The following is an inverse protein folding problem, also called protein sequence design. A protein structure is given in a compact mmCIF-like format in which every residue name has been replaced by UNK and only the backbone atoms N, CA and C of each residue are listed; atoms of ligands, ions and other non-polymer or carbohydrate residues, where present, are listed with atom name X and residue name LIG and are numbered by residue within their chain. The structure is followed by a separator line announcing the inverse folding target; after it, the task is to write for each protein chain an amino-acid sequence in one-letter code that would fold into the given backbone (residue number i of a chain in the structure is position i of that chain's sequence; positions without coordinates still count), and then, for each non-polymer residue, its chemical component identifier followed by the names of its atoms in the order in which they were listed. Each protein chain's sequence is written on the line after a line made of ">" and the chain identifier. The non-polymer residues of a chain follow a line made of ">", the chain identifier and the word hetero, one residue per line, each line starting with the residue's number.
data_IF_492191509728
#
_entry.id   IF_492191509728
#
_cell.length_a   1.000
_cell.length_b   1.000
_cell.length_c   1.000
_cell.angle_alpha   90.00
_cell.angle_beta   90.00
_cell.angle_gamma   90.00
#
_symmetry.space_group_name_H-M   'P 1'
#
loop_
_entity.id
_entity.type
_entity.pdbx_description
1 polymer ?
#
# COMPACT_ATOMS: atom_id res chain seq x y z
N UNK A 1 4.16 4.12 28.32
CA UNK A 1 4.76 3.04 26.88
C UNK A 1 5.98 4.18 26.79
N UNK A 2 7.06 3.75 26.40
CA UNK A 2 8.31 4.60 26.07
C UNK A 2 8.17 4.34 24.50
N UNK A 3 7.28 4.63 23.50
CA UNK A 3 7.86 3.75 22.48
C UNK A 3 9.16 3.99 21.67
N UNK A 4 9.22 3.61 20.88
CA UNK A 4 10.77 4.02 20.59
C UNK A 4 11.20 4.65 19.81
N UNK A 5 12.30 5.16 19.98
CA UNK A 5 12.59 6.33 19.38
C UNK A 5 12.71 6.48 17.73
N UNK A 6 13.01 5.24 17.03
CA UNK A 6 12.89 4.87 15.92
C UNK A 6 11.49 4.61 15.06
N UNK A 7 10.27 4.24 15.92
CA UNK A 7 9.22 4.43 16.12
C UNK A 7 8.26 5.90 15.91
N UNK A 8 9.19 6.85 16.79
CA UNK A 8 8.56 8.21 16.83
C UNK A 8 8.59 8.79 15.79
N UNK A 9 10.47 8.51 15.25
CA UNK A 9 10.71 9.12 13.62
C UNK A 9 9.97 9.09 12.44
N UNK A 10 9.64 7.34 12.59
CA UNK A 10 8.53 6.77 11.90
C UNK A 10 7.38 7.73 11.78
N UNK A 11 6.42 7.37 12.47
CA UNK A 11 5.42 8.60 12.73
C UNK A 11 5.48 10.27 12.35
N UNK A 12 6.63 11.09 12.68
CA UNK A 12 7.52 12.30 12.09
C UNK A 12 7.49 12.10 10.82
N UNK A 13 7.92 11.50 9.97
CA UNK A 13 8.51 11.33 8.48
C UNK A 13 6.94 10.95 7.83
N UNK A 14 6.50 10.09 8.02
CA UNK A 14 4.57 9.64 7.19
C UNK A 14 3.81 11.05 7.54
N UNK A 15 3.88 11.78 9.14
CA UNK A 15 3.73 13.00 8.94
C UNK A 15 3.50 14.27 8.13
N UNK A 16 5.22 14.48 8.26
CA UNK A 16 6.24 15.24 6.74
C UNK A 16 5.31 14.97 5.52
N UNK A 17 5.27 13.67 5.00
CA UNK A 17 5.35 13.52 3.70
C UNK A 17 3.44 13.67 3.39
N UNK A 18 2.80 13.07 4.16
CA UNK A 18 1.40 13.22 4.39
C UNK A 18 0.15 14.96 4.49
N UNK A 19 1.30 15.90 5.47
CA UNK A 19 1.55 17.00 5.30
C UNK A 19 1.80 17.95 4.15
N UNK A 20 3.29 17.30 3.31
CA UNK A 20 3.15 17.74 2.05
C UNK A 20 2.14 17.46 0.98
N UNK A 21 1.88 16.30 0.71
CA UNK A 21 0.67 15.91 0.14
C UNK A 21 0.02 16.66 0.08
N UNK A 22 -0.74 16.75 1.18
CA UNK A 22 -2.05 17.60 2.20
C UNK A 22 -1.89 19.24 1.16
N UNK A 23 -0.74 19.42 1.22
CA UNK A 23 -0.37 20.79 0.55
C UNK A 23 -0.66 21.01 -0.75
N UNK A 24 0.08 19.56 -1.53
CA UNK A 24 0.12 19.80 -3.12
C UNK A 24 -1.34 19.63 -3.18
N UNK A 25 -1.96 20.41 -4.34
CA UNK A 25 -3.55 19.89 -5.10
C UNK A 25 -3.31 18.65 -5.20
N UNK A 26 -2.39 17.45 -5.44
CA UNK A 26 -2.28 16.47 -5.97
C UNK A 26 -2.82 15.15 -5.16
N UNK A 27 -3.11 14.15 -5.97
CA UNK A 27 -3.75 12.95 -5.51
C UNK A 27 -3.41 12.69 -3.98
N UNK A 28 -4.35 12.23 -3.26
CA UNK A 28 -3.58 11.35 -1.93
C UNK A 28 -4.17 10.05 -1.85
N UNK A 29 -2.74 9.17 -2.61
CA UNK A 29 -3.01 8.11 -2.49
C UNK A 29 -1.46 7.18 -1.87
N UNK A 30 -1.69 5.73 -1.93
CA UNK A 30 -0.32 4.73 -1.42
C UNK A 30 0.90 5.36 -2.65
N UNK A 31 0.29 5.91 -3.61
CA UNK A 31 1.46 6.01 -4.83
C UNK A 31 2.11 7.09 -4.93
N UNK A 32 1.18 8.12 -4.57
CA UNK A 32 1.69 9.34 -4.01
C UNK A 32 2.46 9.73 -2.91
N UNK A 33 2.29 8.96 -1.91
CA UNK A 33 2.91 9.13 -0.58
C UNK A 33 4.17 8.09 -0.58
N UNK A 34 4.16 6.65 -1.34
CA UNK A 34 5.39 6.56 -2.05
C UNK A 34 7.00 7.18 -2.45
N UNK A 35 6.25 7.70 -3.72
CA UNK A 35 6.65 8.75 -4.46
C UNK A 35 7.54 10.13 -3.73
N UNK A 36 6.73 10.67 -2.89
CA UNK A 36 6.75 11.26 -1.63
C UNK A 36 8.06 11.54 -0.49
N UNK A 37 7.87 9.77 -0.29
CA UNK A 37 9.11 9.28 0.58
C UNK A 37 10.19 8.50 -0.30
N UNK A 38 10.02 8.36 -1.24
CA UNK A 38 11.67 8.20 -1.80
C UNK A 38 11.93 9.63 -2.40
N UNK A 39 11.40 10.81 -2.90
CA UNK A 39 11.93 11.96 -2.42
C UNK A 39 12.89 12.81 -1.85
N UNK A 40 11.67 12.33 -0.71
CA UNK A 40 12.73 12.35 0.67
C UNK A 40 13.92 12.12 1.09
N UNK A 41 13.80 10.51 0.77
CA UNK A 41 15.19 9.86 0.86
C UNK A 41 16.60 10.49 0.22
N UNK A 42 16.06 10.83 -1.22
CA UNK A 42 17.21 11.00 -2.30
C UNK A 42 17.95 11.92 -1.22
N UNK A 43 17.27 12.97 -0.92
CA UNK A 43 16.97 14.54 -0.23
C UNK A 43 18.19 14.38 1.31
N UNK A 44 17.78 12.96 1.66
CA UNK A 44 17.97 12.86 3.10
C UNK A 44 19.64 12.63 3.58
N UNK A 45 20.02 13.41 4.84
CA UNK A 45 21.63 13.33 5.08
C UNK A 45 22.06 11.71 6.01
N UNK A 46 21.12 11.88 7.07
CA UNK A 46 21.04 11.89 8.40
C UNK A 46 20.96 10.29 7.68
N UNK A 47 21.79 9.04 8.24
CA UNK A 47 21.77 7.64 8.05
C UNK A 47 21.04 7.00 8.91
N UNK A 48 20.54 7.68 10.12
CA UNK A 48 19.35 6.79 10.93
C UNK A 48 18.06 7.63 10.11
N UNK A 49 17.61 8.69 9.41
CA UNK A 49 16.35 9.11 8.83
C UNK A 49 16.43 8.09 7.48
N UNK A 50 17.18 7.92 6.85
CA UNK A 50 17.18 7.23 5.59
C UNK A 50 16.98 5.38 5.59
N UNK A 51 17.49 4.83 7.10
CA UNK A 51 17.42 4.01 6.92
C UNK A 51 16.08 3.82 7.28
N UNK A 52 15.08 4.34 8.15
CA UNK A 52 13.79 4.69 8.65
C UNK A 52 12.91 4.65 7.13
N UNK A 53 13.36 5.73 6.34
CA UNK A 53 12.59 6.17 5.04
C UNK A 53 12.60 4.84 4.26
N UNK A 54 14.13 3.89 3.97
CA UNK A 54 13.90 3.28 3.43
C UNK A 54 12.92 1.55 4.09
N UNK A 55 12.83 1.83 5.46
CA UNK A 55 11.91 0.25 5.81
C UNK A 55 10.32 0.87 5.85
N UNK A 56 10.00 1.84 6.02
CA UNK A 56 8.64 2.50 5.88
C UNK A 56 8.45 2.30 4.20
N UNK A 57 8.80 2.84 2.75
CA UNK A 57 8.86 2.24 1.43
C UNK A 57 8.54 1.01 1.47
N UNK A 58 9.29 0.08 1.50
CA UNK A 58 9.26 -1.32 1.96
C UNK A 58 8.50 -1.75 2.56
N UNK A 59 7.64 -1.73 3.45
CA UNK A 59 6.53 -1.92 4.17
C UNK A 59 5.46 -1.67 3.34
N UNK A 60 5.26 -0.37 3.33
CA UNK A 60 3.92 0.03 2.24
C UNK A 60 4.15 -0.28 1.12
N UNK A 61 5.24 -0.75 0.35
CA UNK A 61 4.95 -1.77 -0.96
C UNK A 61 5.17 -2.34 -0.64
N UNK A 62 5.11 -3.40 -0.01
CA UNK A 62 5.17 -5.29 0.46
C UNK A 62 2.99 -5.26 0.94
N UNK A 63 2.88 -3.95 1.73
CA UNK A 63 1.40 -4.32 1.77
C UNK A 63 0.86 -4.33 1.02
N UNK A 64 1.01 -3.04 -0.14
CA UNK A 64 0.15 -3.06 -1.60
C UNK A 64 0.51 -4.13 -2.45
N UNK A 65 1.57 -5.22 -2.56
CA UNK A 65 1.76 -6.16 -3.46
C UNK A 65 0.82 -7.31 -2.73
N UNK A 66 0.82 -7.67 -1.47
CA UNK A 66 0.16 -8.16 -0.56
C UNK A 66 -1.74 -7.98 -0.76
N UNK A 67 -1.94 -6.77 -0.72
CA UNK A 67 -3.48 -6.71 -1.13
C UNK A 67 -3.92 -6.78 -2.55
N UNK A 68 -3.20 -6.56 -3.37
CA UNK A 68 -3.54 -6.79 -4.57
C UNK A 68 -3.44 -8.50 -4.96
N UNK A 69 -2.83 -9.20 -4.62
CA UNK A 69 -2.68 -10.66 -4.52
C UNK A 69 -3.77 -10.94 -3.64
N UNK A 70 -4.44 -10.53 -2.49
CA UNK A 70 -5.56 -11.07 -2.19
C UNK A 70 -6.99 -10.80 -2.90
N UNK A 71 -6.66 -9.48 -3.90
CA UNK A 71 -7.89 -9.49 -4.73
C UNK A 71 -7.78 -10.32 -5.78
N UNK A 72 -6.58 -10.55 -6.58
CA UNK A 72 -6.84 -11.35 -7.64
C UNK A 72 -7.50 -12.86 -7.13
N UNK A 73 -7.08 -13.68 -6.16
CA UNK A 73 -7.58 -14.52 -5.40
C UNK A 73 -9.13 -14.74 -5.03
N UNK A 74 -9.72 -13.32 -4.71
CA UNK A 74 -11.07 -13.53 -4.36
C UNK A 74 -12.01 -13.24 -5.56
N UNK A 75 -11.44 -12.39 -6.89
CA UNK A 75 -11.97 -12.33 -8.14
C UNK A 75 -12.24 -13.27 -8.77
N UNK A 76 -11.09 -14.58 -8.21
CA UNK A 76 -10.81 -15.95 -9.24
C UNK A 76 -12.08 -16.83 -8.28
N UNK A 77 -12.19 -16.55 -7.16
CA UNK A 77 -13.52 -17.33 -6.59
C UNK A 77 -15.20 -17.08 -6.64
N UNK A 78 -15.07 -15.83 -7.03
CA UNK A 78 -16.49 -15.07 -7.69
C UNK A 78 -17.37 -15.28 -8.90
N UNK A 79 -16.13 -15.81 -10.03
CA UNK A 79 -16.56 -16.43 -11.15
C UNK A 79 -16.83 -17.14 -11.95
N UNK A 80 -16.33 -18.69 -10.38
CA UNK A 80 -16.89 -20.20 -10.90
C UNK A 80 -18.38 -20.42 -11.02
N UNK A 81 -19.36 -19.54 -10.48
CA UNK A 81 -20.88 -20.22 -9.89
C UNK A 81 -21.63 -19.80 -11.21
N UNK A 82 -21.21 -19.31 -11.98
CA UNK A 82 -22.46 -19.33 -13.34
C UNK A 82 -22.20 -19.87 -14.25
N UNK A 83 -22.21 -21.24 -14.49
CA UNK A 83 -22.05 -21.94 -15.38
C UNK A 83 -22.19 -23.29 -15.17
N UNK A 84 -23.65 -23.96 -15.36
CA UNK A 84 -24.15 -25.01 -15.36
C UNK A 84 -25.69 -25.14 -15.41
N UNK A 85 -26.58 -25.19 -15.81
CA UNK A 85 -27.91 -25.40 -16.27
C UNK A 85 -27.47 -26.44 -17.09
N UNK A 86 -27.66 -28.28 -16.65
CA UNK A 86 -27.82 -29.22 -17.80
C UNK A 86 -29.38 -29.26 -17.87
N UNK A 87 -29.95 -28.71 -19.53
CA UNK A 87 -31.05 -29.02 -19.89
C UNK A 87 -31.20 -30.53 -20.12
N UNK A 88 -31.60 -31.74 -19.35
CA UNK A 88 -32.17 -32.46 -18.90
C UNK A 88 -33.19 -32.62 -19.74
N UNK A 89 -33.77 -32.94 -21.11
CA UNK A 89 -34.28 -33.92 -21.82
C UNK A 89 -35.93 -33.84 -21.19
N UNK A 90 -37.07 -33.10 -22.08
CA UNK A 90 -38.20 -33.61 -22.11
C UNK A 90 -38.79 -34.31 -22.99
N UNK A 91 -39.40 -35.58 -22.77
CA UNK A 91 -39.78 -36.31 -24.04
C UNK A 91 -41.65 -36.18 -24.17
N UNK A 92 -42.11 -35.50 -25.51
CA UNK A 92 -43.20 -36.59 -25.91
C UNK A 92 -43.75 -35.91 -27.36
#
# INVERSE_FOLDING_TARGET
>A
MKRSEDEQLTDEIIGEAALSLLNSASAINTRALIARLEAMLISEQTPRRRRVLQNVIAEIEGNLSRSLAEKTEKEARSGAAETKQPNAKNVH
#
